data_IF_099580570398
#
_entry.id   IF_099580570398
#
_cell.length_a   1.000
_cell.length_b   1.000
_cell.length_c   1.000
_cell.angle_alpha   90.00
_cell.angle_beta   90.00
_cell.angle_gamma   90.00
#
_symmetry.space_group_name_H-M   'P 1'
#
loop_
_entity.id
_entity.type
_entity.pdbx_description
1 polymer ?
#
# COMPACT_ATOMS: atom_id res chain seq x y z
N UNK A 1 -16.89 -27.66 14.29
CA UNK A 1 -18.92 -27.05 15.21
C UNK A 1 -18.00 -26.60 16.09
N UNK A 2 -17.73 -24.82 15.69
CA UNK A 2 -17.33 -24.18 17.02
C UNK A 2 -18.40 -22.36 17.10
N UNK A 3 -18.87 -22.03 17.85
CA UNK A 3 -19.22 -21.38 18.31
C UNK A 3 -18.87 -19.97 18.26
N UNK A 4 -19.15 -19.43 16.88
CA UNK A 4 -18.96 -18.11 16.45
C UNK A 4 -19.95 -17.61 15.33
N UNK A 5 -21.50 -17.75 16.17
CA UNK A 5 -22.56 -17.31 15.26
C UNK A 5 -23.81 -17.01 16.06
N UNK A 6 -23.67 -15.90 16.65
CA UNK A 6 -24.70 -15.25 16.80
C UNK A 6 -24.24 -13.69 17.92
N UNK A 7 -24.53 -13.05 17.00
CA UNK A 7 -25.10 -11.44 17.90
C UNK A 7 -24.75 -10.34 16.77
N UNK A 8 -26.14 -10.40 16.11
CA UNK A 8 -26.41 -8.60 15.77
C UNK A 8 -27.23 -8.91 14.34
N UNK A 9 -29.02 -8.68 15.74
CA UNK A 9 -30.43 -7.96 15.12
C UNK A 9 -29.94 -7.36 15.71
N UNK A 10 -30.07 -5.93 15.39
CA UNK A 10 -31.14 -4.93 15.80
C UNK A 10 -31.17 -3.82 14.54
N UNK A 11 -32.03 -3.21 13.90
CA UNK A 11 -32.28 -2.63 13.20
C UNK A 11 -32.45 -0.63 13.75
N UNK A 12 -32.11 0.03 13.74
CA UNK A 12 -32.41 1.16 14.06
C UNK A 12 -32.57 2.45 12.79
N UNK A 13 -33.90 2.88 12.89
CA UNK A 13 -34.38 3.18 11.17
C UNK A 13 -33.89 5.07 11.88
N UNK A 14 -33.55 5.90 11.37
CA UNK A 14 -32.89 7.59 11.69
C UNK A 14 -33.46 8.38 10.29
N UNK A 15 -34.30 8.97 10.41
CA UNK A 15 -34.92 10.15 10.05
C UNK A 15 -34.08 11.21 9.23
N UNK A 16 -34.49 11.30 7.96
CA UNK A 16 -33.90 11.94 7.08
C UNK A 16 -34.52 13.42 7.29
N UNK A 17 -33.45 14.79 7.61
CA UNK A 17 -33.63 16.23 7.32
C UNK A 17 -32.88 16.78 6.38
N UNK A 18 -33.66 17.31 5.78
CA UNK A 18 -33.37 17.87 4.35
C UNK A 18 -32.30 19.38 4.64
N UNK A 19 -31.35 19.85 4.44
CA UNK A 19 -30.64 20.68 4.71
C UNK A 19 -30.08 21.18 3.08
N UNK A 20 -30.86 21.59 3.02
CA UNK A 20 -30.12 22.72 1.11
C UNK A 20 -28.80 23.53 1.81
N UNK A 21 -27.47 23.03 1.71
CA UNK A 21 -26.34 23.88 1.38
C UNK A 21 -25.84 24.33 0.24
N UNK A 22 -26.35 25.44 0.13
CA UNK A 22 -25.78 26.38 -0.83
C UNK A 22 -24.15 26.07 -1.29
N UNK A 23 -23.96 25.11 -2.14
CA UNK A 23 -22.60 24.67 -2.97
C UNK A 23 -21.47 25.53 -3.20
N UNK A 24 -20.79 26.20 -1.94
CA UNK A 24 -19.33 26.90 -2.23
C UNK A 24 -18.68 26.21 -3.39
N UNK A 25 -18.17 26.38 -4.27
CA UNK A 25 -17.19 25.23 -5.12
C UNK A 25 -16.29 25.73 -4.92
N UNK A 26 -15.38 24.96 -3.44
CA UNK A 26 -14.20 25.31 -3.24
C UNK A 26 -13.69 24.56 -4.12
N UNK A 27 -12.93 25.14 -4.98
CA UNK A 27 -11.85 24.13 -6.16
C UNK A 27 -10.78 23.92 -5.26
N UNK A 28 -11.07 22.83 -4.73
CA UNK A 28 -9.98 21.87 -3.87
C UNK A 28 -9.20 21.33 -5.00
N UNK A 29 -7.48 22.70 -4.52
CA UNK A 29 -6.63 22.23 -5.11
C UNK A 29 -5.74 21.05 -4.94
N UNK A 30 -5.89 20.02 -5.44
CA UNK A 30 -5.40 18.67 -5.90
C UNK A 30 -4.11 18.51 -4.93
N UNK A 31 -4.34 18.05 -3.63
CA UNK A 31 -3.14 17.94 -2.91
C UNK A 31 -2.20 16.67 -2.90
N UNK A 32 -1.28 16.77 -3.51
CA UNK A 32 -0.19 16.11 -3.91
C UNK A 32 0.47 15.04 -3.16
N UNK A 33 0.64 13.99 -3.30
CA UNK A 33 1.42 12.87 -2.25
C UNK A 33 2.71 13.39 -1.53
N UNK A 34 2.68 14.21 -0.15
CA UNK A 34 3.90 14.54 0.22
C UNK A 34 4.75 13.49 0.68
N UNK A 35 5.87 14.11 0.44
CA UNK A 35 7.14 13.40 1.33
C UNK A 35 6.99 12.71 2.69
N UNK A 36 7.86 11.53 3.17
CA UNK A 36 8.38 11.19 4.27
C UNK A 36 9.24 10.55 4.63
N UNK A 37 9.49 10.36 5.70
CA UNK A 37 10.46 9.18 6.34
C UNK A 37 9.89 8.55 7.64
N UNK A 38 9.95 7.11 7.60
CA UNK A 38 8.96 6.85 8.84
C UNK A 38 10.09 5.16 9.39
N UNK A 39 9.63 5.32 10.46
CA UNK A 39 10.33 4.24 11.16
C UNK A 39 9.41 2.70 11.51
N UNK A 40 9.40 1.93 11.47
CA UNK A 40 8.24 0.95 11.84
C UNK A 40 9.12 -0.30 12.88
N UNK A 41 8.25 -1.17 13.86
CA UNK A 41 8.92 -1.98 14.18
C UNK A 41 8.11 -2.87 13.48
N UNK A 42 8.82 -4.39 12.75
CA UNK A 42 8.16 -5.57 11.92
C UNK A 42 7.93 -6.53 13.21
N UNK A 43 7.09 -7.33 13.11
CA UNK A 43 6.69 -8.51 14.25
C UNK A 43 6.55 -9.84 13.06
N UNK A 44 7.23 -10.72 13.13
CA UNK A 44 7.09 -11.92 12.20
C UNK A 44 6.94 -12.88 13.37
N UNK A 45 5.98 -14.18 13.38
CA UNK A 45 6.48 -15.72 14.11
C UNK A 45 7.31 -15.49 15.54
N UNK A 46 6.61 -14.26 16.34
CA UNK A 46 7.29 -14.03 17.51
C UNK A 46 8.40 -13.45 17.69
N UNK A 47 8.96 -12.96 16.51
CA UNK A 47 10.20 -12.01 16.18
C UNK A 47 10.46 -10.55 15.74
N UNK A 48 10.91 -10.11 16.53
CA UNK A 48 10.93 -8.36 15.75
C UNK A 48 12.01 -8.20 14.93
N UNK A 49 11.94 -7.12 14.39
CA UNK A 49 12.77 -6.07 13.38
C UNK A 49 12.17 -4.32 13.38
N UNK A 50 13.06 -4.15 12.50
CA UNK A 50 12.75 -2.62 12.34
C UNK A 50 12.74 -2.26 10.54
N UNK A 51 11.98 -1.57 10.23
CA UNK A 51 11.85 -1.24 8.75
C UNK A 51 11.98 0.06 9.02
N UNK A 52 12.82 0.82 7.84
CA UNK A 52 12.54 2.51 7.34
C UNK A 52 11.63 2.28 5.66
N UNK A 53 10.69 3.45 6.02
CA UNK A 53 10.12 3.61 4.73
C UNK A 53 10.24 5.17 4.70
N UNK A 54 11.02 5.54 3.10
CA UNK A 54 11.24 7.19 2.98
C UNK A 54 10.29 6.84 1.44
N UNK A 55 9.94 8.23 1.44
CA UNK A 55 9.10 8.30 -0.04
C UNK A 55 10.12 10.15 -0.21
N UNK A 56 10.97 10.21 -0.74
CA UNK A 56 11.65 11.26 -1.67
C UNK A 56 10.60 11.76 -2.82
N UNK A 57 10.84 13.21 -2.53
CA UNK A 57 10.26 14.18 -3.39
C UNK A 57 11.22 15.11 -4.28
N UNK A 58 10.41 15.31 -5.65
CA UNK A 58 11.45 16.10 -6.24
C UNK A 58 10.91 16.67 -7.01
N UNK A 59 10.21 17.60 -7.30
CA UNK A 59 8.87 18.20 -8.20
C UNK A 59 7.87 16.86 -8.51
N UNK A 60 8.01 16.69 -9.61
CA UNK A 60 6.41 15.12 -9.99
C UNK A 60 7.43 13.86 -9.81
N UNK A 61 8.42 14.26 -9.34
CA UNK A 61 9.48 13.10 -9.15
C UNK A 61 9.00 12.24 -8.03
N UNK A 62 9.24 11.24 -7.79
CA UNK A 62 9.07 10.20 -6.57
C UNK A 62 9.95 9.17 -6.33
N UNK A 63 11.07 8.70 -5.25
CA UNK A 63 12.05 7.71 -5.12
C UNK A 63 10.98 7.43 -3.63
N UNK A 64 10.32 6.00 -3.51
CA UNK A 64 9.83 5.34 -2.53
C UNK A 64 10.81 4.23 -2.26
N UNK A 65 11.28 4.26 -1.18
CA UNK A 65 12.06 2.92 -0.25
C UNK A 65 11.46 2.26 0.63
N UNK A 66 11.87 1.23 0.89
CA UNK A 66 11.79 0.23 1.86
C UNK A 66 12.73 -0.43 2.27
N UNK A 67 13.27 -0.27 3.76
CA UNK A 67 14.08 -1.30 4.01
C UNK A 67 14.01 -1.76 5.39
N UNK A 68 13.64 -3.41 5.92
CA UNK A 68 13.39 -3.99 6.78
C UNK A 68 14.43 -4.78 6.92
N UNK A 69 14.76 -5.42 8.22
CA UNK A 69 15.87 -6.15 8.82
C UNK A 69 14.86 -7.25 9.72
N UNK A 70 15.21 -8.55 10.27
CA UNK A 70 14.97 -8.84 11.52
C UNK A 70 16.36 -9.68 11.77
N UNK A 71 16.61 -9.52 13.26
CA UNK A 71 17.55 -10.22 14.12
C UNK A 71 18.86 -10.47 13.02
N UNK A 72 19.36 -9.77 11.74
CA UNK A 72 20.51 -9.78 11.06
C UNK A 72 20.36 -10.95 10.53
N UNK A 73 19.41 -11.85 10.41
CA UNK A 73 19.22 -13.06 9.68
C UNK A 73 18.31 -12.37 7.97
N UNK A 74 17.26 -11.65 8.44
CA UNK A 74 16.55 -11.36 6.91
C UNK A 74 16.61 -10.36 6.89
N UNK A 75 16.67 -9.73 5.07
CA UNK A 75 16.43 -8.30 5.06
C UNK A 75 15.51 -8.31 3.80
N UNK A 76 14.79 -7.13 4.12
CA UNK A 76 14.04 -7.08 2.54
C UNK A 76 14.77 -5.49 2.28
N UNK A 77 14.49 -4.85 0.88
CA UNK A 77 15.42 -3.69 0.31
C UNK A 77 14.22 -3.69 -1.18
N UNK A 78 13.33 -3.13 -0.79
CA UNK A 78 12.54 -2.50 -1.86
C UNK A 78 12.93 -1.15 -2.03
N UNK A 79 12.15 -0.57 -4.05
CA UNK A 79 12.57 0.61 -4.47
C UNK A 79 11.25 0.53 -5.49
N UNK A 80 10.77 2.15 -5.58
CA UNK A 80 10.33 2.32 -6.98
C UNK A 80 10.67 3.82 -6.94
N UNK A 81 10.77 3.76 -8.30
CA UNK A 81 10.71 5.16 -9.05
C UNK A 81 8.92 5.46 -9.54
N UNK A 82 8.82 6.68 -9.31
CA UNK A 82 7.25 6.98 -10.68
C UNK A 82 7.66 8.77 -10.59
N UNK A 83 6.41 9.37 -11.23
CA UNK A 83 5.95 10.26 -11.11
C UNK A 83 4.92 10.39 -11.45
N UNK A 84 4.66 11.77 -10.67
CA UNK A 84 2.80 11.76 -10.38
C UNK A 84 2.77 12.98 -11.46
N UNK A 85 1.48 12.38 -12.51
CA UNK A 85 0.87 13.58 -13.58
C UNK A 85 -0.74 13.15 -13.75
N UNK A 86 -1.52 13.81 -13.53
CA UNK A 86 -2.73 14.58 -13.58
C UNK A 86 -3.20 13.85 -12.00
N UNK A 87 -2.81 13.60 -11.21
CA UNK A 87 -2.93 12.49 -9.99
C UNK A 87 -3.29 11.35 -10.43
N UNK A 88 -2.66 10.63 -11.36
CA UNK A 88 -2.25 9.21 -11.09
C UNK A 88 -0.57 9.02 -11.43
N UNK A 89 -0.25 8.01 -10.23
CA UNK A 89 1.11 7.83 -10.43
C UNK A 89 1.43 6.86 -11.48
N UNK A 90 2.93 6.86 -12.17
CA UNK A 90 3.02 6.91 -13.77
C UNK A 90 4.51 6.38 -13.43
N UNK A 91 4.56 4.77 -12.70
CA UNK A 91 5.70 4.42 -12.50
C UNK A 91 7.21 3.86 -13.82
N UNK A 92 8.38 3.67 -13.61
CA UNK A 92 9.24 4.19 -14.05
C UNK A 92 10.30 3.05 -14.25
N UNK A 93 10.72 2.24 -12.81
CA UNK A 93 10.90 1.41 -12.09
C UNK A 93 10.49 0.78 -10.74
N UNK A 94 10.79 -0.62 -10.29
CA UNK A 94 10.87 -0.84 -9.80
C UNK A 94 12.07 -2.12 -9.39
N UNK A 95 12.32 -2.54 -8.18
CA UNK A 95 13.34 -2.90 -7.53
C UNK A 95 13.12 -3.81 -6.01
N UNK A 96 12.64 -5.36 -5.97
CA UNK A 96 12.71 -5.97 -4.49
C UNK A 96 13.45 -7.29 -4.38
N UNK A 97 14.19 -6.83 -3.31
CA UNK A 97 15.50 -7.68 -2.91
C UNK A 97 15.29 -8.38 -1.30
N UNK A 98 15.03 -9.62 -1.47
CA UNK A 98 14.58 -10.22 0.05
C UNK A 98 16.07 -11.39 0.02
N UNK A 99 16.25 -11.05 1.03
CA UNK A 99 17.80 -12.00 1.59
C UNK A 99 17.35 -12.75 3.25
N UNK A 100 18.05 -14.22 3.19
CA UNK A 100 17.82 -14.95 4.22
C UNK A 100 19.40 -15.48 4.64
N UNK A 101 20.12 -15.14 5.66
CA UNK A 101 21.64 -15.21 5.81
C UNK A 101 22.30 -14.99 4.36
N UNK A 102 21.73 -13.70 4.38
CA UNK A 102 22.77 -13.02 3.27
C UNK A 102 22.52 -13.35 1.77
N UNK A 103 21.81 -14.50 1.33
CA UNK A 103 21.19 -15.40 -0.02
C UNK A 103 19.71 -15.12 -0.28
N UNK A 104 19.63 -14.16 -1.27
CA UNK A 104 18.05 -14.12 -1.67
C UNK A 104 17.99 -14.07 -3.48
N UNK A 105 17.37 -13.41 -3.63
CA UNK A 105 16.53 -12.90 -4.99
C UNK A 105 16.54 -11.53 -5.40
N UNK A 106 16.52 -11.12 -6.34
CA UNK A 106 15.99 -9.52 -6.78
C UNK A 106 15.18 -9.66 -7.82
N UNK A 107 13.60 -8.97 -7.63
CA UNK A 107 12.91 -8.80 -8.51
C UNK A 107 13.03 -7.63 -8.90
N UNK A 108 13.21 -7.35 -10.63
CA UNK A 108 13.56 -5.80 -11.44
C UNK A 108 12.08 -5.54 -12.10
N UNK A 109 11.63 -4.93 -12.33
CA UNK A 109 10.83 -4.18 -13.07
C UNK A 109 11.65 -2.82 -13.59
N UNK A 110 11.20 -2.63 -15.16
CA UNK A 110 10.81 -1.69 -15.79
C UNK A 110 10.13 -1.43 -16.57
N UNK A 111 8.98 0.04 -16.66
CA UNK A 111 7.82 0.31 -16.92
C UNK A 111 8.22 0.88 -18.37
N UNK A 112 7.83 0.64 -19.46
CA UNK A 112 7.51 1.55 -20.48
C UNK A 112 6.08 2.48 -20.48
N UNK A 113 5.81 3.30 -20.02
CA UNK A 113 4.04 4.18 -20.26
C UNK A 113 3.78 4.21 -21.38
N UNK A 114 4.64 4.90 -22.42
CA UNK A 114 4.64 5.58 -23.61
C UNK A 114 4.07 4.39 -24.70
N UNK A 115 4.94 3.03 -24.99
CA UNK A 115 4.87 2.02 -25.41
C UNK A 115 3.83 1.18 -24.91
N UNK A 116 3.32 0.96 -23.28
CA UNK A 116 2.78 0.35 -22.44
C UNK A 116 2.85 -1.21 -22.37
N UNK A 117 4.12 -1.15 -22.00
CA UNK A 117 4.74 -2.37 -21.49
C UNK A 117 5.65 -2.55 -20.39
N UNK A 118 5.86 -2.98 -19.77
CA UNK A 118 6.83 -3.70 -18.50
C UNK A 118 8.23 -4.48 -18.81
N UNK A 119 8.68 -4.71 -18.43
CA UNK A 119 9.80 -5.47 -18.75
C UNK A 119 10.28 -6.06 -16.80
N UNK A 120 9.87 -7.55 -16.91
CA UNK A 120 10.13 -7.85 -15.36
C UNK A 120 11.10 -8.92 -15.42
N UNK A 121 12.30 -8.57 -14.69
CA UNK A 121 13.57 -9.05 -14.61
C UNK A 121 13.39 -10.29 -12.94
N UNK A 122 13.40 -11.34 -13.08
CA UNK A 122 13.65 -12.26 -12.29
C UNK A 122 14.36 -13.86 -11.71
N UNK A 123 15.40 -13.64 -11.49
CA UNK A 123 16.68 -14.78 -11.47
C UNK A 123 16.99 -14.98 -12.60
N UNK A 124 17.75 -13.91 -13.65
CA UNK A 124 18.02 -13.45 -14.53
C UNK A 124 17.39 -13.48 -15.57
N UNK A 125 16.08 -14.23 -15.79
CA UNK A 125 15.24 -14.52 -16.82
C UNK A 125 14.46 -12.98 -17.05
N UNK A 126 14.23 -12.29 -18.26
CA UNK A 126 13.08 -11.73 -18.43
C UNK A 126 12.25 -11.41 -19.20
N UNK A 127 10.95 -11.45 -18.68
CA UNK A 127 9.86 -11.32 -19.73
C UNK A 127 9.28 -9.94 -19.96
N UNK A 128 8.62 -9.46 -21.67
CA UNK A 128 8.14 -8.71 -21.42
C UNK A 128 6.54 -8.48 -21.44
N UNK A 129 5.97 -7.52 -20.78
CA UNK A 129 4.77 -7.57 -20.49
C UNK A 129 3.80 -6.64 -20.87
N UNK A 130 2.93 -7.04 -21.92
CA UNK A 130 1.97 -5.73 -22.28
C UNK A 130 1.02 -5.50 -21.29
N UNK A 131 1.00 -3.61 -21.10
CA UNK A 131 -0.22 -3.37 -19.88
C UNK A 131 -1.36 -2.62 -20.84
N UNK A 132 -2.64 -3.52 -20.80
CA UNK A 132 -3.45 -3.01 -21.36
C UNK A 132 -4.55 -1.78 -20.45
N UNK A 133 -3.65 -1.15 -19.66
CA UNK A 133 -3.73 0.00 -18.74
C UNK A 133 -2.89 0.29 -17.51
N UNK A 134 -2.98 1.03 -16.95
CA UNK A 134 -1.74 1.74 -15.68
C UNK A 134 -1.59 0.62 -15.20
N UNK A 135 -0.58 0.46 -15.08
CA UNK A 135 0.34 -1.17 -14.11
C UNK A 135 0.96 -0.31 -13.29
N UNK A 136 1.30 -1.21 -12.30
CA UNK A 136 2.04 -0.58 -10.55
C UNK A 136 3.54 -1.87 -10.06
N UNK A 137 3.93 -1.06 -9.89
CA UNK A 137 4.77 -2.61 -8.79
C UNK A 137 3.87 -1.90 -7.25
N UNK A 138 4.39 -2.62 -6.18
CA UNK A 138 3.56 -2.47 -5.15
C UNK A 138 3.69 -1.57 -4.06
N UNK A 139 4.63 -0.38 -4.16
CA UNK A 139 4.81 0.65 -3.77
C UNK A 139 4.55 1.58 -4.46
N UNK A 140 4.52 1.32 -5.99
CA UNK A 140 3.92 2.53 -6.77
C UNK A 140 2.55 2.70 -6.71
N UNK A 141 1.68 1.31 -6.32
CA UNK A 141 0.17 0.99 -5.61
C UNK A 141 -0.02 1.50 -4.70
N UNK A 142 0.44 1.38 -4.01
CA UNK A 142 0.04 1.94 -2.48
C UNK A 142 0.55 3.45 -2.09
N UNK A 143 1.20 4.50 -3.65
CA UNK A 143 0.92 4.97 -3.86
C UNK A 143 0.26 5.95 -4.64
N UNK A 144 -0.37 5.17 -5.31
CA UNK A 144 -1.98 5.20 -6.43
C UNK A 144 -3.07 5.70 -5.41
N UNK A 145 -2.86 4.62 -3.93
CA UNK A 145 -3.75 4.36 -3.27
C UNK A 145 -3.91 5.89 -2.63
N UNK A 146 -2.94 5.90 -2.00
CA UNK A 146 -2.88 7.01 -1.15
C UNK A 146 -2.74 8.44 -1.83
N UNK A 147 -2.84 8.60 -2.94
CA UNK A 147 -3.07 9.61 -4.40
C UNK A 147 -4.29 10.15 -4.16
N UNK A 148 -5.14 8.63 -4.54
CA UNK A 148 -6.27 8.95 -4.34
C UNK A 148 -7.26 9.25 -3.15
N UNK A 149 -6.82 8.93 -2.04
CA UNK A 149 -8.02 8.70 -1.27
C UNK A 149 -7.75 10.52 -0.98
N UNK A 150 -6.16 11.09 -1.08
CA UNK A 150 -5.65 12.40 -0.78
C UNK A 150 -7.29 13.16 -1.42
N UNK A 151 -7.20 13.19 -2.25
CA UNK A 151 -8.11 13.43 -3.76
C UNK A 151 -9.62 13.04 -3.71
N UNK A 152 -10.23 12.33 -2.51
CA UNK A 152 -11.20 12.07 -2.04
C UNK A 152 -11.65 11.03 -2.84
N UNK A 153 -10.87 9.94 -3.69
CA UNK A 153 -11.44 9.09 -4.57
C UNK A 153 -10.74 7.62 -4.11
N UNK A 154 -11.39 6.23 -4.60
CA UNK A 154 -10.82 5.14 -4.35
C UNK A 154 -11.11 4.01 -5.63
N UNK A 155 -10.58 3.84 -6.57
CA UNK A 155 -10.96 3.02 -7.53
C UNK A 155 -11.31 1.44 -7.24
N UNK A 156 -10.28 1.54 -6.04
CA UNK A 156 -9.97 -0.14 -5.96
C UNK A 156 -9.90 -1.45 -6.52
N UNK A 157 -9.90 -1.02 -7.70
CA UNK A 157 -8.75 -1.85 -8.83
C UNK A 157 -7.65 -1.24 -9.59
N UNK A 158 -7.11 -2.36 -9.66
CA UNK A 158 -5.60 -1.96 -10.14
C UNK A 158 -5.11 -3.23 -10.89
N UNK A 159 -3.91 -2.95 -11.48
CA UNK A 159 -3.41 -3.99 -12.32
C UNK A 159 -1.53 -3.65 -12.03
N UNK A 160 -1.25 -4.98 -11.03
CA UNK A 160 0.11 -5.38 -10.53
C UNK A 160 0.63 -6.14 -11.30
N UNK A 161 2.27 -5.83 -11.46
CA UNK A 161 3.12 -6.28 -12.61
C UNK A 161 3.90 -7.89 -11.60
N UNK A 162 4.07 -8.76 -11.99
CA UNK A 162 4.29 -9.78 -10.97
C UNK A 162 5.78 -10.48 -11.73
N UNK A 163 6.18 -11.23 -11.49
CA UNK A 163 7.54 -11.89 -12.26
C UNK A 163 6.83 -12.20 -13.50
N UNK A 164 6.17 -12.98 -14.03
CA UNK A 164 5.81 -13.48 -15.71
C UNK A 164 4.63 -13.13 -16.33
N UNK A 165 3.71 -11.93 -15.62
CA UNK A 165 2.19 -11.87 -15.56
C UNK A 165 1.69 -10.35 -14.91
N UNK A 166 0.45 -9.59 -15.28
CA UNK A 166 0.12 -8.83 -14.55
C UNK A 166 -1.73 -9.09 -14.12
N UNK A 167 -1.42 -8.91 -12.82
CA UNK A 167 -2.59 -9.55 -12.19
C UNK A 167 -3.12 -8.13 -11.49
N UNK A 168 -4.73 -8.79 -11.79
CA UNK A 168 -5.90 -7.90 -11.39
C UNK A 168 -5.61 -7.66 -10.05
N UNK A 169 -5.41 -6.20 -8.94
CA UNK A 169 -5.38 -6.39 -7.61
C UNK A 169 -6.76 -5.51 -7.47
N UNK A 170 -7.53 -6.20 -6.69
CA UNK A 170 -8.55 -5.64 -6.12
C UNK A 170 -8.68 -5.22 -4.31
N UNK A 171 -9.09 -4.29 -4.30
CA UNK A 171 -8.86 -3.87 -2.85
C UNK A 171 -10.46 -3.37 -2.46
N UNK A 172 -10.48 -2.86 -0.88
CA UNK A 172 -11.73 -2.68 -0.78
C UNK A 172 -11.52 -1.76 0.46
N UNK A 173 -12.23 -0.71 0.42
CA UNK A 173 -12.23 0.31 2.10
C UNK A 173 -13.01 -0.35 2.90
N UNK A 174 -12.78 -0.80 4.31
CA UNK A 174 -13.42 -1.51 4.84
C UNK A 174 -13.57 -0.87 6.22
N UNK A 175 -13.23 0.42 6.50
CA UNK A 175 -14.49 1.42 7.15
C UNK A 175 -13.29 2.06 7.93
N UNK A 176 -13.38 3.06 9.11
CA UNK A 176 -12.43 3.84 9.63
C UNK A 176 -12.73 3.37 11.26
N UNK A 177 -11.49 3.98 11.89
CA UNK A 177 -11.42 2.96 13.54
C UNK A 177 -10.25 4.46 13.87
N UNK A 178 -10.25 4.03 15.41
CA UNK A 178 -9.03 4.76 16.01
C UNK A 178 -7.96 3.39 15.88
N UNK A 179 -6.85 3.71 16.01
CA UNK A 179 -5.54 2.63 15.94
C UNK A 179 -4.73 3.28 16.95
N UNK A 180 -4.13 2.62 17.91
CA UNK A 180 -2.96 3.25 18.45
C UNK A 180 -2.01 1.88 18.25
N UNK A 181 -0.76 2.64 17.85
CA UNK A 181 0.96 2.12 17.52
C UNK A 181 1.63 2.45 18.55
N UNK A 182 2.59 2.10 18.04
CA UNK A 182 3.85 2.40 19.26
C UNK A 182 3.95 4.44 18.85
N UNK A 183 4.00 4.80 17.72
CA UNK A 183 4.29 6.34 17.16
C UNK A 183 2.83 6.97 18.07
N UNK A 184 1.25 6.86 18.58
CA UNK A 184 0.77 7.35 19.34
C UNK A 184 -0.64 6.60 18.27
N UNK A 185 -1.80 7.27 18.64
CA UNK A 185 -3.05 6.94 18.24
C UNK A 185 -3.77 7.93 17.06
N UNK A 186 -4.03 6.93 15.96
CA UNK A 186 -4.31 7.85 14.66
C UNK A 186 -5.79 7.11 14.87
N UNK A 187 -7.00 8.20 14.15
CA UNK A 187 -7.88 7.79 13.31
C UNK A 187 -7.59 7.25 11.71
N UNK A 188 -7.86 5.97 11.38
CA UNK A 188 -8.14 5.32 10.35
C UNK A 188 -8.69 5.24 9.12
N UNK A 189 -8.34 5.09 8.13
CA UNK A 189 -8.99 4.39 6.88
C UNK A 189 -8.47 2.92 6.77
N UNK A 190 -8.94 2.03 7.36
CA UNK A 190 -8.59 0.61 6.57
C UNK A 190 -8.87 0.12 5.66
N UNK A 191 -7.64 -0.23 4.51
CA UNK A 191 -7.76 -0.79 3.25
C UNK A 191 -7.45 -2.54 2.83
N UNK A 192 -7.95 -3.25 2.69
CA UNK A 192 -7.81 -4.60 2.37
C UNK A 192 -7.70 -4.89 0.76
N UNK A 193 -6.74 -6.12 0.91
CA UNK A 193 -6.76 -6.43 -0.42
C UNK A 193 -7.87 -7.35 -0.62
N UNK A 194 -8.53 -7.66 -1.70
CA UNK A 194 -9.35 -9.14 -1.74
C UNK A 194 -8.63 -9.56 -2.22
N UNK A 195 -8.59 -11.07 -1.69
CA UNK A 195 -7.75 -12.26 -2.32
C UNK A 195 -8.64 -13.27 -2.69
N UNK A 196 -8.17 -14.49 -3.86
CA UNK A 196 -9.19 -15.34 -4.01
C UNK A 196 -9.07 -16.85 -3.16
N UNK A 197 -7.84 -16.20 -2.32
CA UNK A 197 -7.30 -17.50 -1.68
C UNK A 197 -7.77 -17.05 0.00
N UNK A 198 -8.60 -17.91 0.66
CA UNK A 198 -9.07 -18.04 2.07
C UNK A 198 -7.74 -17.53 3.10
N UNK A 199 -7.01 -18.06 2.88
CA UNK A 199 -5.53 -18.54 3.48
C UNK A 199 -4.77 -17.12 3.37
N UNK A 200 -5.36 -15.96 2.54
CA UNK A 200 -4.42 -15.01 2.47
C UNK A 200 -5.23 -13.82 2.94
N UNK A 201 -4.19 -12.95 3.89
CA UNK A 201 -5.02 -11.12 3.57
C UNK A 201 -4.37 -10.63 3.78
N UNK A 202 -4.12 -9.31 3.56
CA UNK A 202 -3.62 -7.56 3.51
C UNK A 202 -4.32 -6.57 3.62
N UNK A 203 -4.17 -5.93 4.69
CA UNK A 203 -4.63 -4.89 5.61
C UNK A 203 -3.55 -3.80 5.67
N UNK A 204 -4.58 -2.56 4.95
CA UNK A 204 -3.09 -1.23 5.57
C UNK A 204 -4.55 -0.64 6.39
N UNK A 205 -3.76 0.11 7.02
CA UNK A 205 -3.97 1.42 7.77
C UNK A 205 -4.05 3.02 7.79
N UNK A 206 -4.30 3.12 7.05
CA UNK A 206 -3.88 4.83 6.58
C UNK A 206 -4.48 5.95 7.42
N UNK A 207 -3.56 6.71 7.69
CA UNK A 207 -3.79 8.02 8.62
C UNK A 207 -3.95 9.16 7.89
N UNK A 208 -5.26 9.69 7.57
CA UNK A 208 -5.27 10.47 6.71
C UNK A 208 -4.89 12.14 7.90
N UNK A 209 -4.48 12.25 8.83
CA UNK A 209 -3.54 13.52 9.19
C UNK A 209 -2.65 13.55 9.11
N UNK A 210 -1.63 12.20 8.56
CA UNK A 210 -0.67 12.04 8.23
C UNK A 210 -0.49 12.04 6.21
N UNK A 211 -1.40 12.36 5.67
CA UNK A 211 -1.28 12.36 3.87
C UNK A 211 -1.42 10.51 3.63
N UNK A 212 -2.05 9.86 4.58
CA UNK A 212 -2.10 8.47 4.37
C UNK A 212 -1.24 7.60 4.41
N UNK A 213 -0.29 7.95 5.56
CA UNK A 213 1.24 7.38 5.23
C UNK A 213 0.19 5.79 5.88
N UNK A 214 0.56 4.68 6.20
CA UNK A 214 0.30 3.46 6.85
C UNK A 214 0.90 3.67 8.29
N UNK A 215 0.09 3.89 9.02
CA UNK A 215 0.62 3.34 10.37
C UNK A 215 0.36 2.03 10.93
N UNK A 216 -0.21 1.11 9.52
CA UNK A 216 0.21 -0.35 10.35
C UNK A 216 0.11 -0.96 8.70
N UNK A 217 0.35 -1.87 8.86
CA UNK A 217 0.45 -3.16 7.54
C UNK A 217 0.39 -4.42 8.13
N UNK A 218 -0.41 -5.24 7.51
CA UNK A 218 -0.25 -6.55 7.91
C UNK A 218 -0.68 -7.65 6.49
N UNK A 219 -0.13 -8.87 6.87
CA UNK A 219 0.11 -9.45 5.49
C UNK A 219 0.15 -11.26 6.23
N UNK A 220 -1.30 -11.85 5.94
CA UNK A 220 -1.23 -13.18 6.61
C UNK A 220 -1.07 -13.80 4.93
N UNK A 221 -0.35 -15.44 5.39
CA UNK A 221 -0.38 -15.92 4.36
C UNK A 221 -0.52 -17.29 4.90
N UNK A 222 -1.18 -18.46 4.91
CA UNK A 222 -1.07 -19.69 5.34
C UNK A 222 -0.64 -19.87 6.43
N UNK A 223 -1.90 -18.92 7.30
CA UNK A 223 -1.59 -18.82 9.01
C UNK A 223 -0.49 -17.93 9.43
N UNK A 224 0.60 -17.72 8.81
CA UNK A 224 1.57 -16.65 9.07
C UNK A 224 1.39 -14.83 8.88
N UNK A 225 1.61 -14.27 9.72
CA UNK A 225 1.18 -12.91 10.06
C UNK A 225 2.93 -12.41 10.03
N UNK A 226 2.66 -11.55 8.93
CA UNK A 226 3.90 -10.57 9.17
C UNK A 226 3.28 -9.11 9.43
N UNK A 227 3.64 -8.19 10.38
CA UNK A 227 2.92 -6.91 10.57
C UNK A 227 4.03 -6.05 10.95
N UNK A 228 4.11 -4.87 10.18
CA UNK A 228 4.50 -3.12 10.78
C UNK A 228 3.77 -2.10 10.96
N UNK A 229 4.39 -2.03 12.13
CA UNK A 229 3.47 -1.15 13.21
C UNK A 229 4.48 0.32 13.07
N UNK A 230 4.02 1.95 12.97
CA UNK A 230 4.52 2.58 13.15
C UNK A 230 4.94 3.16 14.31
N UNK A 231 6.49 3.53 14.48
CA UNK A 231 6.78 4.04 16.14
C UNK A 231 7.55 5.30 15.82
N UNK A 232 7.90 5.80 14.63
CA UNK A 232 8.36 7.23 14.80
C UNK A 232 8.31 7.90 12.60
N UNK A 233 7.83 8.82 12.88
CA UNK A 233 8.17 9.70 11.88
C UNK A 233 9.11 10.83 12.19
N UNK A 234 9.68 11.19 10.93
CA UNK A 234 10.63 11.76 10.71
C UNK A 234 10.06 13.48 9.52
#
# INVERSE_FOLDING_TARGET
MSVLNKFFKTATTATVATGIAMGATLSANATDLSGFSATYVVKADGRSGTATRTLAKSGNNYNYTVKASAARIASVDQSSKFSLSGGRILPSSSSMSVRLFGVGNTHGIKFNNSAKTAVSTYKGKSTTLKMSSQAYDDLSLEAQIRQELINGRFSGNYHLVRKTNIDTAKFKRSGTSKLTVPAGTYNVVRIDRVHDDRDRATSFWLAPSLNYLPVKVSQTNDGKTISMELTKTN
#
